data_IF_236790618957
#
_entry.id   IF_236790618957
#
_cell.length_a   1.000
_cell.length_b   1.000
_cell.length_c   1.000
_cell.angle_alpha   90.00
_cell.angle_beta   90.00
_cell.angle_gamma   90.00
#
_symmetry.space_group_name_H-M   'P 1'
#
loop_
_entity.id
_entity.type
_entity.pdbx_description
1 polymer ?
#
# COMPACT_ATOMS: atom_id res chain seq x y z
N UNK A 1 36.99 13.17 16.50
CA UNK A 1 37.82 12.43 17.43
C UNK A 1 37.06 13.50 18.93
N UNK A 2 37.48 12.34 20.07
CA UNK A 2 36.77 12.79 21.26
C UNK A 2 36.91 14.22 21.75
N UNK A 3 37.92 14.76 21.61
CA UNK A 3 38.79 15.99 21.78
C UNK A 3 37.93 17.28 21.09
N UNK A 4 37.40 17.39 20.07
CA UNK A 4 36.45 18.00 19.29
C UNK A 4 36.81 18.98 18.72
N UNK A 5 37.91 18.75 18.09
CA UNK A 5 39.01 18.98 17.10
C UNK A 5 39.07 18.51 16.11
N UNK A 6 39.19 19.36 14.80
CA UNK A 6 39.36 18.88 13.14
C UNK A 6 40.01 17.84 13.11
N UNK A 7 39.61 16.85 12.16
CA UNK A 7 40.51 15.81 11.46
C UNK A 7 40.79 16.27 10.45
N UNK A 8 42.22 15.93 10.05
CA UNK A 8 42.95 16.06 8.92
C UNK A 8 43.46 14.96 8.02
N UNK A 9 43.27 15.16 6.80
CA UNK A 9 44.23 13.79 6.44
C UNK A 9 45.45 14.28 5.62
N UNK A 10 46.22 12.87 5.91
CA UNK A 10 47.73 13.10 5.78
C UNK A 10 48.25 11.67 4.66
N UNK A 11 49.18 11.98 4.07
CA UNK A 11 49.74 10.99 3.83
C UNK A 11 51.26 10.35 4.31
N UNK A 12 51.07 8.66 4.47
CA UNK A 12 52.45 8.44 5.17
C UNK A 12 53.43 8.31 4.18
N UNK A 13 54.59 8.52 5.12
CA UNK A 13 55.67 8.36 4.63
C UNK A 13 56.82 7.60 5.09
N UNK A 14 56.07 6.24 5.63
CA UNK A 14 56.50 4.83 5.89
C UNK A 14 56.94 4.37 4.54
N UNK A 15 58.26 3.66 4.78
CA UNK A 15 58.67 3.15 3.81
C UNK A 15 57.70 1.45 3.10
N UNK A 16 57.23 1.21 4.12
CA UNK A 16 56.19 0.40 4.22
C UNK A 16 55.29 0.70 3.42
N UNK A 17 54.12 1.91 4.34
CA UNK A 17 53.05 2.38 3.53
C UNK A 17 53.60 3.88 3.00
N UNK A 18 53.86 4.30 1.85
CA UNK A 18 54.56 5.02 1.55
C UNK A 18 52.81 5.61 0.61
N UNK A 19 52.78 7.16 0.88
CA UNK A 19 51.59 7.47 0.65
C UNK A 19 50.40 6.83 0.54
N UNK A 20 49.68 5.96 1.33
CA UNK A 20 49.09 5.50 2.03
C UNK A 20 48.21 7.04 2.72
N UNK A 21 46.96 7.01 2.58
CA UNK A 21 46.10 8.32 3.40
C UNK A 21 45.19 7.70 4.69
N UNK A 22 45.85 8.46 5.56
CA UNK A 22 44.93 8.29 7.08
C UNK A 22 44.40 9.82 7.39
N UNK A 23 43.30 9.92 7.98
CA UNK A 23 43.01 10.63 9.07
C UNK A 23 43.27 10.64 10.24
N UNK A 24 43.59 12.23 11.00
CA UNK A 24 44.38 12.02 12.10
C UNK A 24 43.77 13.22 12.98
N UNK A 25 43.55 13.15 14.07
CA UNK A 25 42.97 14.52 14.46
C UNK A 25 44.39 14.97 14.29
N UNK A 26 43.89 17.20 14.40
CA UNK A 26 45.00 17.76 14.11
C UNK A 26 46.19 17.55 15.54
N UNK A 27 45.46 18.06 16.46
CA UNK A 27 46.40 18.21 17.84
C UNK A 27 47.52 17.46 17.98
N UNK A 28 47.02 15.72 17.74
CA UNK A 28 47.63 14.53 17.99
C UNK A 28 49.40 14.69 17.76
N UNK A 29 49.39 15.68 16.78
CA UNK A 29 50.46 15.88 16.06
C UNK A 29 51.57 16.71 16.73
N UNK A 30 50.78 17.65 17.69
CA UNK A 30 51.62 18.73 18.68
C UNK A 30 52.37 17.91 19.92
N UNK A 31 53.20 17.85 20.16
CA UNK A 31 54.10 16.84 21.41
C UNK A 31 54.18 16.87 22.23
N UNK A 32 53.23 17.63 23.11
CA UNK A 32 52.78 17.79 24.49
C UNK A 32 51.65 17.02 24.77
N UNK A 33 51.08 16.08 23.80
CA UNK A 33 50.08 14.56 23.96
C UNK A 33 49.89 14.01 23.53
N UNK A 34 51.21 13.00 23.43
CA UNK A 34 51.70 12.22 22.72
C UNK A 34 50.93 10.80 23.54
N UNK A 35 50.82 11.01 24.76
CA UNK A 35 49.73 9.98 25.40
C UNK A 35 48.35 10.17 25.35
N UNK A 36 47.74 10.71 24.84
CA UNK A 36 46.32 10.55 24.54
C UNK A 36 46.02 10.11 23.23
N UNK A 37 45.39 9.32 24.07
CA UNK A 37 44.62 8.15 22.60
C UNK A 37 43.41 8.83 21.74
N UNK A 38 44.33 9.97 20.55
CA UNK A 38 43.80 10.65 19.43
C UNK A 38 42.82 9.33 18.34
N UNK A 39 42.34 10.56 17.54
CA UNK A 39 41.29 9.27 16.39
C UNK A 39 42.67 9.32 15.42
N UNK A 40 43.33 8.22 14.72
CA UNK A 40 43.84 7.42 13.87
C UNK A 40 43.30 6.83 13.49
N UNK A 41 42.91 6.93 11.52
CA UNK A 41 42.57 5.69 11.04
C UNK A 41 43.40 6.19 9.96
N UNK A 42 43.36 4.63 9.09
CA UNK A 42 43.25 4.70 7.07
C UNK A 42 41.87 4.99 6.83
N UNK A 43 42.17 5.67 5.54
CA UNK A 43 40.87 6.02 4.65
C UNK A 43 40.53 4.95 3.94
N UNK A 44 41.27 4.20 3.66
CA UNK A 44 40.60 2.97 3.10
C UNK A 44 39.40 2.27 4.26
N UNK A 45 40.05 1.70 5.19
CA UNK A 45 39.82 1.19 6.46
C UNK A 45 38.14 2.00 6.76
N UNK A 46 38.00 3.53 7.01
CA UNK A 46 37.24 3.83 6.84
C UNK A 46 35.86 3.55 6.09
N UNK A 47 36.47 4.34 4.88
CA UNK A 47 35.61 4.11 3.51
C UNK A 47 34.99 2.80 3.27
N UNK A 48 35.63 1.56 3.62
CA UNK A 48 35.17 -0.16 4.22
C UNK A 48 34.07 -0.36 5.43
N UNK A 49 34.50 0.44 6.34
CA UNK A 49 33.21 0.75 7.75
C UNK A 49 32.43 1.92 6.88
N UNK A 50 32.30 2.71 6.30
CA UNK A 50 31.30 3.60 5.74
C UNK A 50 30.12 2.91 4.63
N UNK A 51 30.99 2.02 3.72
CA UNK A 51 30.03 1.15 3.13
C UNK A 51 29.43 0.02 3.84
N UNK A 52 30.01 -0.53 5.02
CA UNK A 52 28.98 -2.18 5.10
C UNK A 52 28.03 -1.29 5.82
N UNK A 53 28.07 0.14 6.48
CA UNK A 53 27.11 0.84 7.73
C UNK A 53 26.28 1.30 6.69
N UNK A 54 26.10 1.14 5.20
CA UNK A 54 25.50 1.53 4.42
C UNK A 54 24.53 0.29 3.75
N UNK A 55 25.35 -0.67 3.38
CA UNK A 55 25.05 -1.78 3.04
C UNK A 55 23.67 -2.07 4.68
N UNK A 56 23.78 -2.36 5.24
CA UNK A 56 23.48 -2.96 6.72
C UNK A 56 22.02 -1.59 7.25
N UNK A 57 22.08 -0.53 6.61
CA UNK A 57 20.82 0.03 6.47
C UNK A 57 19.98 -0.12 5.41
N UNK A 58 20.72 -0.55 4.36
CA UNK A 58 20.09 -0.74 2.98
C UNK A 58 19.47 -2.01 3.03
N UNK A 59 19.88 -3.01 3.53
CA UNK A 59 18.96 -4.26 4.32
C UNK A 59 17.93 -4.30 4.98
N UNK A 60 18.29 -3.25 5.96
CA UNK A 60 17.05 -3.01 6.74
C UNK A 60 15.86 -2.37 6.37
N UNK A 61 16.52 -1.23 5.49
CA UNK A 61 15.47 -0.35 4.40
C UNK A 61 14.23 -1.70 3.45
N UNK A 62 15.27 -2.25 2.56
CA UNK A 62 14.48 -3.71 2.06
C UNK A 62 13.74 -4.64 2.77
N UNK A 63 14.30 -4.67 3.88
CA UNK A 63 12.98 -5.72 4.57
C UNK A 63 12.18 -5.04 4.93
N UNK A 64 12.21 -3.36 5.34
CA UNK A 64 11.58 -2.60 6.10
C UNK A 64 9.86 -2.65 4.70
N UNK A 65 10.35 -2.36 3.50
CA UNK A 65 9.26 -2.46 2.41
C UNK A 65 8.91 -3.90 2.23
N UNK A 66 9.53 -4.84 1.94
CA UNK A 66 8.76 -6.07 2.22
C UNK A 66 7.47 -6.52 3.30
N UNK A 67 8.01 -5.81 4.59
CA UNK A 67 7.12 -6.17 5.06
C UNK A 67 5.24 -5.17 5.35
N UNK A 68 6.13 -3.90 4.89
CA UNK A 68 5.21 -2.63 4.12
C UNK A 68 4.20 -3.48 3.38
N UNK A 69 5.10 -3.94 2.12
CA UNK A 69 4.11 -4.50 0.93
C UNK A 69 2.82 -5.35 1.32
N UNK A 70 3.60 -6.79 2.18
CA UNK A 70 2.67 -7.70 2.61
C UNK A 70 1.45 -6.87 3.45
N UNK A 71 1.86 -6.27 4.16
CA UNK A 71 0.93 -5.54 5.53
C UNK A 71 -0.24 -4.79 4.60
N UNK A 72 0.41 -4.16 3.17
CA UNK A 72 -0.90 -3.29 1.99
C UNK A 72 -1.56 -4.36 1.24
N UNK A 73 -0.86 -5.26 0.96
CA UNK A 73 -1.50 -6.34 0.34
C UNK A 73 -2.58 -6.99 0.93
N UNK A 74 -2.54 -7.18 2.38
CA UNK A 74 -3.49 -7.92 3.15
C UNK A 74 -4.59 -6.57 3.64
N UNK A 75 -4.04 -5.82 4.33
CA UNK A 75 -5.63 -4.78 4.10
C UNK A 75 -6.14 -4.10 2.79
N UNK A 76 -5.63 -4.12 1.45
CA UNK A 76 -6.43 -4.35 0.49
C UNK A 76 -6.91 -5.37 0.16
N UNK A 77 -7.05 -6.61 0.37
CA UNK A 77 -7.52 -7.80 0.25
C UNK A 77 -8.69 -7.55 1.09
N UNK A 78 -8.81 -7.38 2.45
CA UNK A 78 -9.48 -7.65 2.99
C UNK A 78 -10.65 -6.49 3.21
N UNK A 79 -10.38 -5.41 2.54
CA UNK A 79 -10.91 -4.35 2.33
C UNK A 79 -12.13 -4.46 0.66
N UNK A 80 -10.67 -4.93 -0.02
CA UNK A 80 -11.61 -5.74 -1.25
C UNK A 80 -12.97 -6.87 -0.97
N UNK A 81 -12.50 -7.53 0.01
CA UNK A 81 -13.76 -8.63 0.11
C UNK A 81 -15.11 -7.76 0.91
N UNK A 82 -14.33 -6.78 1.95
CA UNK A 82 -15.41 -5.97 2.25
C UNK A 82 -16.29 -5.14 1.54
N UNK A 83 -15.64 -4.60 0.46
CA UNK A 83 -16.49 -3.57 -0.50
C UNK A 83 -17.59 -4.65 -1.33
N UNK A 84 -16.77 -5.86 -1.47
CA UNK A 84 -17.56 -6.67 -2.71
C UNK A 84 -19.20 -7.39 -1.95
N UNK A 85 -18.79 -7.87 -0.86
CA UNK A 85 -19.74 -8.17 0.34
C UNK A 85 -20.61 -6.85 0.15
N UNK A 86 -20.66 -5.71 0.71
CA UNK A 86 -21.24 -4.61 1.17
C UNK A 86 -22.06 -3.76 -0.12
N UNK A 87 -21.49 -4.51 -1.55
CA UNK A 87 -22.04 -3.78 -2.87
C UNK A 87 -23.15 -4.99 -3.09
N UNK A 88 -22.70 -6.65 -2.81
CA UNK A 88 -23.70 -7.36 -3.34
C UNK A 88 -24.60 -7.92 -2.31
N UNK A 89 -24.65 -7.25 -0.97
CA UNK A 89 -25.53 -6.83 -0.10
C UNK A 89 -26.55 -5.61 -0.75
N UNK A 90 -25.89 -4.74 -1.33
CA UNK A 90 -27.06 -3.58 -1.98
C UNK A 90 -27.23 -4.09 -2.99
N UNK A 91 -26.78 -4.31 -4.05
CA UNK A 91 -26.89 -5.12 -5.22
C UNK A 91 -28.17 -5.87 -5.08
N UNK A 92 -27.92 -6.69 -4.65
CA UNK A 92 -29.29 -8.00 -3.89
C UNK A 92 -30.66 -7.06 -3.54
N UNK A 93 -30.84 -6.02 -2.50
CA UNK A 93 -31.31 -5.59 -2.04
C UNK A 93 -32.42 -4.45 -3.03
N UNK A 94 -31.37 -4.20 -3.97
CA UNK A 94 -32.21 -3.27 -5.22
C UNK A 94 -32.84 -3.75 -5.94
N UNK A 95 -32.37 -5.59 -6.28
CA UNK A 95 -32.93 -6.36 -7.03
C UNK A 95 -34.19 -6.60 -6.55
N UNK A 96 -33.96 -7.37 -5.49
CA UNK A 96 -35.19 -7.85 -4.51
C UNK A 96 -36.09 -6.66 -4.51
N UNK A 97 -35.98 -5.43 -4.66
CA UNK A 97 -36.78 -3.98 -4.78
C UNK A 97 -37.97 -4.25 -6.18
N UNK A 98 -36.90 -4.15 -6.83
CA UNK A 98 -37.44 -3.99 -8.39
C UNK A 98 -38.35 -5.15 -8.49
N UNK A 99 -37.87 -6.20 -8.41
CA UNK A 99 -38.82 -7.75 -8.47
C UNK A 99 -40.17 -7.47 -7.59
N UNK A 100 -40.17 -7.19 -6.40
CA UNK A 100 -41.77 -6.83 -6.08
C UNK A 100 -42.31 -5.16 -6.87
N UNK A 101 -41.32 -4.70 -7.14
CA UNK A 101 -42.25 -3.49 -8.15
C UNK A 101 -42.56 -3.89 -9.10
N UNK A 102 -41.71 -4.55 -10.34
CA UNK A 102 -42.07 -5.45 -11.33
C UNK A 102 -43.74 -6.20 -10.91
N UNK A 103 -43.73 -7.17 -10.26
CA UNK A 103 -44.73 -8.26 -9.65
C UNK A 103 -45.69 -7.04 -8.67
N UNK A 104 -45.59 -6.09 -8.50
CA UNK A 104 -47.14 -5.02 -8.58
C UNK A 104 -47.65 -4.86 -9.52
N UNK A 105 -46.72 -4.29 -10.29
CA UNK A 105 -47.01 -3.59 -11.95
C UNK A 105 -47.63 -5.09 -12.83
N UNK A 106 -46.96 -5.88 -12.95
CA UNK A 106 -47.78 -7.17 -13.61
C UNK A 106 -49.24 -7.34 -12.62
N UNK A 107 -49.55 -7.46 -11.37
CA UNK A 107 -50.57 -7.71 -10.67
C UNK A 107 -51.42 -6.67 -11.32
N UNK A 108 -50.84 -5.28 -11.42
CA UNK A 108 -52.46 -4.57 -11.61
C UNK A 108 -52.51 -4.72 -13.19
N UNK A 109 -51.55 -4.98 -13.93
CA UNK A 109 -52.09 -5.29 -15.32
C UNK A 109 -52.82 -6.30 -15.60
N UNK A 110 -52.64 -7.50 -14.46
CA UNK A 110 -53.83 -8.67 -15.12
C UNK A 110 -55.03 -8.23 -14.38
N UNK A 111 -55.09 -7.90 -13.04
CA UNK A 111 -56.41 -7.62 -13.12
C UNK A 111 -57.13 -6.52 -14.06
N UNK A 112 -56.55 -5.08 -14.97
CA UNK A 112 -57.01 -4.42 -15.85
C UNK A 112 -56.97 -5.53 -17.07
N UNK A 113 -56.48 -6.50 -17.24
CA UNK A 113 -56.71 -7.59 -18.69
C UNK A 113 -57.88 -8.14 -17.95
N UNK A 114 -58.16 -9.16 -17.17
CA UNK A 114 -59.11 -9.73 -16.64
C UNK A 114 -60.10 -9.18 -16.33
N UNK A 115 -60.58 -7.72 -16.29
CA UNK A 115 -62.14 -7.12 -16.11
C UNK A 115 -62.31 -6.66 -17.64
N UNK A 116 -61.11 -6.44 -18.36
CA UNK A 116 -60.96 -5.80 -19.73
C UNK A 116 -62.03 -7.52 -20.65
N UNK A 117 -61.31 -8.95 -20.09
CA UNK A 117 -62.25 -10.38 -21.06
C UNK A 117 -63.36 -10.02 -20.51
N UNK A 118 -63.79 -10.20 -18.87
CA UNK A 118 -65.17 -10.14 -18.99
C UNK A 118 -66.27 -9.10 -19.65
N UNK A 119 -66.33 -8.06 -19.26
CA UNK A 119 -66.69 -7.51 -20.48
C UNK A 119 -66.65 -7.35 -21.65
N UNK A 120 -66.09 -7.71 -22.23
CA UNK A 120 -65.88 -8.06 -23.92
C UNK A 120 -66.66 -9.14 -24.11
N UNK A 121 -66.58 -10.22 -23.06
CA UNK A 121 -67.44 -11.97 -23.27
C UNK A 121 -68.25 -11.29 -22.47
N UNK A 122 -69.20 -10.69 -21.84
CA UNK A 122 -70.18 -10.40 -21.27
C UNK A 122 -71.44 -9.22 -22.95
N UNK A 123 -70.63 -8.57 -23.42
CA UNK A 123 -70.69 -7.86 -24.54
C UNK A 123 -71.34 -8.78 -25.89
N UNK A 124 -70.30 -9.80 -25.96
CA UNK A 124 -70.98 -10.93 -26.68
C UNK A 124 -71.72 -11.71 -27.02
N UNK A 125 -71.62 -12.33 -25.38
CA UNK A 125 -73.43 -13.26 -25.17
C UNK A 125 -74.23 -12.71 -25.27
N UNK A 126 -74.27 -11.48 -25.21
CA UNK A 126 -75.59 -10.63 -25.18
C UNK A 126 -76.18 -10.56 -26.23
N UNK A 127 -75.14 -10.06 -27.64
CA UNK A 127 -75.43 -9.88 -28.63
C UNK A 127 -75.54 -11.45 -29.81
N UNK A 128 -74.74 -12.77 -29.14
CA UNK A 128 -75.32 -13.78 -29.85
C UNK A 128 -76.92 -14.53 -28.97
N UNK A 129 -77.08 -13.78 -27.85
CA UNK A 129 -78.47 -14.10 -27.57
C UNK A 129 -79.71 -13.41 -28.08
N UNK A 130 -79.27 -12.20 -28.86
CA UNK A 130 -80.26 -11.37 -29.19
C UNK A 130 -80.18 -11.23 -31.15
N UNK A 131 -79.41 -12.48 -31.25
CA UNK A 131 -79.22 -12.93 -32.93
C UNK A 131 -79.93 -13.95 -33.22
N UNK A 132 -80.00 -14.94 -32.66
CA UNK A 132 -80.75 -16.22 -32.48
C UNK A 132 -81.78 -16.04 -31.40
#
# INVERSE_FOLDING_TARGET
CWCGEGITTFGSLTAENRYRRFCRCEIARDVTKKTENHLFKWIDEALIEEIRMVDAKHESVAKGITMFEERVMEKVKCEMVRVEHEMSKKLKEKVDLEIARVAQEMKQKLKIATVAMVVVGAIVGIWTSLTV
#
